data_IF_738821683697
#
_entry.id   IF_738821683697
#
_cell.length_a   1.000
_cell.length_b   1.000
_cell.length_c   1.000
_cell.angle_alpha   90.00
_cell.angle_beta   90.00
_cell.angle_gamma   90.00
#
_symmetry.space_group_name_H-M   'P 1'
#
loop_
_entity.id
_entity.type
_entity.pdbx_description
1 polymer ?
#
# COMPACT_ATOMS: atom_id res chain seq x y z
N UNK A 1 -5.28 -10.94 23.77
CA UNK A 1 -6.13 -10.85 22.95
C UNK A 1 -7.32 -11.36 22.57
N UNK A 2 -8.88 -11.60 23.03
CA UNK A 2 -9.37 -12.66 22.80
C UNK A 2 -9.98 -12.74 21.79
N UNK A 3 -10.74 -13.57 20.66
CA UNK A 3 -11.48 -13.46 19.72
C UNK A 3 -12.77 -12.42 19.66
N UNK A 4 -13.35 -12.52 20.96
CA UNK A 4 -14.39 -11.26 20.86
C UNK A 4 -13.75 -10.18 20.71
N UNK A 5 -12.58 -9.83 21.63
CA UNK A 5 -12.20 -8.47 21.76
C UNK A 5 -11.72 -7.97 20.10
N UNK A 6 -11.09 -8.84 19.40
CA UNK A 6 -10.10 -9.05 18.17
C UNK A 6 -11.99 -8.40 17.61
N UNK A 7 -12.91 -8.58 17.62
CA UNK A 7 -14.32 -8.64 16.88
C UNK A 7 -14.99 -7.19 16.98
N UNK A 8 -14.73 -6.88 18.44
CA UNK A 8 -15.32 -5.37 18.62
C UNK A 8 -14.33 -4.77 18.33
N UNK A 9 -13.12 -5.09 17.94
CA UNK A 9 -11.86 -3.68 17.55
C UNK A 9 -12.06 -3.71 16.08
N UNK A 10 -12.20 -4.62 15.01
CA UNK A 10 -12.51 -4.94 14.03
C UNK A 10 -13.69 -4.10 13.36
N UNK A 11 -14.62 -4.26 14.15
CA UNK A 11 -16.48 -3.47 14.16
C UNK A 11 -16.81 -2.33 14.18
N UNK A 12 -15.72 -1.72 15.34
CA UNK A 12 -16.01 -0.45 15.64
C UNK A 12 -14.59 0.37 14.71
N UNK A 13 -13.55 0.21 14.53
CA UNK A 13 -12.96 1.20 13.36
C UNK A 13 -13.88 0.28 12.01
N UNK A 14 -14.42 -0.38 11.46
CA UNK A 14 -14.96 -0.33 10.16
C UNK A 14 -16.25 0.40 10.76
N UNK A 15 -17.00 0.75 11.35
CA UNK A 15 -18.08 1.34 11.63
C UNK A 15 -17.52 3.35 11.80
N UNK A 16 -16.24 3.46 12.46
CA UNK A 16 -15.81 4.77 11.84
C UNK A 16 -15.39 5.37 10.80
N UNK A 17 -14.96 4.35 10.12
CA UNK A 17 -14.33 4.34 8.86
C UNK A 17 -15.52 4.98 7.30
N UNK A 18 -16.44 3.80 8.12
CA UNK A 18 -18.07 4.07 7.26
C UNK A 18 -18.51 5.75 7.26
N UNK A 19 -18.82 6.31 8.41
CA UNK A 19 -19.00 7.25 8.85
C UNK A 19 -18.40 8.40 8.07
N UNK A 20 -16.64 8.21 8.52
CA UNK A 20 -15.78 9.38 7.44
C UNK A 20 -16.01 9.27 5.94
N UNK A 21 -15.91 8.41 5.43
CA UNK A 21 -16.62 7.72 4.00
C UNK A 21 -17.51 8.86 3.65
N UNK A 22 -18.58 8.21 4.26
CA UNK A 22 -19.61 8.90 4.31
C UNK A 22 -19.64 10.65 4.07
N UNK A 23 -18.99 11.12 5.04
CA UNK A 23 -18.67 12.45 5.35
C UNK A 23 -17.92 13.22 4.04
N UNK A 24 -16.71 12.07 3.76
CA UNK A 24 -15.79 12.11 2.76
C UNK A 24 -16.11 12.72 1.54
N UNK A 25 -17.82 11.69 0.87
CA UNK A 25 -18.07 11.98 0.14
C UNK A 25 -18.15 13.30 -0.66
N UNK A 26 -18.68 14.49 -0.02
CA UNK A 26 -18.48 15.74 -0.69
C UNK A 26 -17.07 16.07 -1.22
N UNK A 27 -15.63 15.89 -0.34
CA UNK A 27 -14.62 16.23 -1.10
C UNK A 27 -13.87 15.11 -2.16
N UNK A 28 -14.25 14.04 -1.90
CA UNK A 28 -13.54 12.98 -2.85
C UNK A 28 -14.62 12.30 -3.28
N UNK A 29 -15.52 11.90 -3.77
CA UNK A 29 -16.42 11.35 -4.62
C UNK A 29 -16.29 10.18 -5.06
N UNK A 30 -15.14 10.04 -5.33
CA UNK A 30 -14.85 8.39 -5.96
C UNK A 30 -13.71 7.41 -5.15
N UNK A 31 -13.35 8.05 -4.19
CA UNK A 31 -12.46 7.23 -3.12
C UNK A 31 -13.31 7.20 -2.15
N UNK A 32 -14.15 7.97 -1.64
CA UNK A 32 -15.00 7.35 -0.73
C UNK A 32 -16.13 6.36 -0.71
N UNK A 33 -16.26 6.70 -2.06
CA UNK A 33 -17.35 5.39 -2.83
C UNK A 33 -16.60 4.16 -2.81
N UNK A 34 -15.64 3.82 -2.98
CA UNK A 34 -14.58 2.91 -2.92
C UNK A 34 -14.69 2.24 -1.38
N UNK A 35 -14.00 2.91 -0.73
CA UNK A 35 -14.41 2.58 0.65
C UNK A 35 -15.68 2.39 1.38
N UNK A 36 -17.03 2.78 0.85
CA UNK A 36 -18.50 2.14 1.09
C UNK A 36 -18.63 1.09 0.22
N UNK A 37 -18.10 0.91 -0.77
CA UNK A 37 -18.24 -0.38 -1.45
C UNK A 37 -16.94 -1.45 -0.85
N UNK A 38 -15.83 -1.09 -0.54
CA UNK A 38 -15.32 -2.24 0.48
C UNK A 38 -16.25 -2.49 1.78
N UNK A 39 -16.80 -1.64 2.15
CA UNK A 39 -17.25 -2.04 3.27
C UNK A 39 -18.76 -2.60 3.66
N UNK A 40 -19.03 -2.88 1.82
CA UNK A 40 -20.68 -3.52 1.88
C UNK A 40 -21.87 -2.59 1.79
N UNK A 41 -21.38 -1.01 1.83
CA UNK A 41 -22.52 -0.34 2.03
C UNK A 41 -22.88 0.09 -0.15
N UNK A 42 -24.41 -0.32 0.00
CA UNK A 42 -24.85 -0.04 -0.86
C UNK A 42 -25.08 1.24 -1.29
N UNK A 43 -25.45 1.99 -2.88
CA UNK A 43 -25.57 3.41 -3.23
C UNK A 43 -26.99 3.49 -2.72
N UNK A 44 -27.33 4.85 -2.72
CA UNK A 44 -28.73 5.19 -2.13
C UNK A 44 -27.99 5.66 -0.62
N UNK A 45 -29.96 5.29 -0.44
CA UNK A 45 -30.13 5.52 1.64
C UNK A 45 -28.92 5.09 1.87
N UNK A 46 -27.88 4.34 2.22
CA UNK A 46 -27.22 4.04 2.81
C UNK A 46 -25.83 5.07 3.29
N UNK A 47 -25.93 5.96 2.27
CA UNK A 47 -24.20 6.69 1.46
C UNK A 47 -24.99 7.89 2.28
N UNK A 48 -26.22 8.51 2.21
CA UNK A 48 -26.78 9.83 2.90
C UNK A 48 -26.75 10.47 4.06
N UNK A 49 -26.78 11.14 4.23
CA UNK A 49 -26.14 11.89 5.94
C UNK A 49 -27.16 11.32 6.84
N UNK A 50 -28.15 10.94 6.26
CA UNK A 50 -29.64 10.64 7.48
C UNK A 50 -29.13 9.19 7.63
N UNK A 51 -28.19 8.43 7.01
CA UNK A 51 -27.29 7.12 7.52
C UNK A 51 -26.31 7.40 8.65
N UNK A 52 -26.22 8.24 9.21
CA UNK A 52 -24.76 8.39 9.55
C UNK A 52 -25.15 8.25 11.43
N UNK A 53 -24.48 7.58 12.23
CA UNK A 53 -25.15 7.05 13.60
C UNK A 53 -25.16 5.86 13.60
N UNK A 54 -26.67 5.51 14.31
CA UNK A 54 -27.46 4.40 14.83
C UNK A 54 -27.95 3.63 14.09
N UNK A 55 -28.61 4.48 12.74
CA UNK A 55 -29.18 4.56 11.25
C UNK A 55 -28.43 3.84 10.60
N UNK A 56 -27.41 3.67 10.34
CA UNK A 56 -26.38 2.98 8.90
C UNK A 56 -25.44 2.13 9.90
N UNK A 57 -25.58 1.96 10.93
CA UNK A 57 -24.40 0.78 11.72
C UNK A 57 -24.07 -0.12 10.61
N UNK A 58 -23.19 -0.81 10.62
CA UNK A 58 -22.82 -1.70 10.01
C UNK A 58 -23.47 -2.83 10.85
N UNK A 59 -23.89 -4.05 9.86
CA UNK A 59 -24.37 -5.50 10.13
C UNK A 59 -23.75 -6.25 10.61
N UNK A 60 -23.49 -6.92 11.72
CA UNK A 60 -22.30 -8.16 11.72
C UNK A 60 -22.85 -9.22 10.75
N UNK A 61 -22.06 -10.06 10.39
CA UNK A 61 -21.87 -10.95 9.52
C UNK A 61 -22.15 -10.44 8.30
N UNK A 62 -22.33 -9.08 7.50
CA UNK A 62 -22.50 -8.24 6.43
C UNK A 62 -20.80 -9.05 5.57
N UNK A 63 -21.14 -9.78 4.25
CA UNK A 63 -19.94 -10.42 3.69
C UNK A 63 -19.17 -9.04 2.90
N UNK A 64 -18.10 -9.27 3.31
CA UNK A 64 -16.99 -7.98 2.64
C UNK A 64 -16.45 -8.41 1.06
N UNK A 65 -16.41 -7.46 -0.02
CA UNK A 65 -15.38 -7.93 -0.41
C UNK A 65 -14.18 -7.93 -0.71
N UNK A 66 -13.33 -8.55 -1.52
CA UNK A 66 -12.09 -8.53 -1.09
C UNK A 66 -11.10 -7.13 -1.04
N UNK A 67 -9.93 -6.95 -0.13
CA UNK A 67 -10.30 -5.66 0.44
C UNK A 67 -9.17 -4.98 -0.77
N UNK A 68 -9.83 -3.99 -1.40
CA UNK A 68 -8.41 -3.48 -2.35
C UNK A 68 -7.89 -1.90 -1.67
N UNK A 69 -7.12 -1.84 -2.60
CA UNK A 69 -6.13 -0.19 -2.31
C UNK A 69 -6.36 1.00 -2.32
N UNK A 70 -7.51 1.61 -2.19
CA UNK A 70 -8.04 3.34 -2.06
C UNK A 70 -6.91 4.19 -2.48
N UNK A 71 -5.74 4.41 -1.47
CA UNK A 71 -5.30 5.73 -2.17
C UNK A 71 -3.87 5.37 -2.05
N UNK A 72 -3.09 5.27 -3.26
CA UNK A 72 -1.95 4.93 -3.89
C UNK A 72 -0.93 6.21 -2.97
N UNK A 73 0.33 5.82 -2.71
CA UNK A 73 1.22 6.79 -2.50
C UNK A 73 1.44 7.59 -3.63
N UNK A 74 2.19 8.59 -3.25
CA UNK A 74 2.34 9.48 -4.42
C UNK A 74 4.00 8.92 -4.69
N UNK A 75 3.67 8.95 -6.04
CA UNK A 75 4.93 9.41 -6.80
C UNK A 75 5.86 10.44 -7.01
N UNK A 76 7.36 10.74 -6.87
CA UNK A 76 7.51 11.79 -7.34
C UNK A 76 8.11 11.74 -8.93
N UNK A 77 7.77 12.54 -9.67
CA UNK A 77 7.75 12.22 -11.25
C UNK A 77 9.07 12.18 -11.61
N UNK A 78 9.91 13.05 -10.96
CA UNK A 78 11.48 13.00 -11.04
C UNK A 78 11.90 11.86 -10.57
N UNK A 79 11.27 11.19 -9.87
CA UNK A 79 11.92 9.71 -9.18
C UNK A 79 11.40 8.58 -10.02
N UNK A 80 10.15 8.61 -10.14
CA UNK A 80 9.47 7.71 -11.20
C UNK A 80 10.03 7.63 -12.64
N UNK A 81 10.65 8.89 -13.14
CA UNK A 81 11.52 8.96 -14.46
C UNK A 81 12.77 7.95 -14.51
N UNK A 82 13.14 8.25 -13.34
CA UNK A 82 14.78 7.80 -12.71
C UNK A 82 14.26 5.72 -12.68
N UNK A 83 13.01 5.11 -12.24
CA UNK A 83 13.35 3.92 -12.14
C UNK A 83 12.48 3.32 -13.68
N UNK A 84 11.89 4.20 -15.09
CA UNK A 84 11.57 3.48 -16.04
C UNK A 84 13.23 3.78 -16.82
N UNK A 85 14.01 4.76 -16.35
CA UNK A 85 15.00 4.93 -16.91
C UNK A 85 16.42 3.76 -16.13
N UNK A 86 16.44 2.75 -16.89
CA UNK A 86 17.65 1.52 -16.70
C UNK A 86 18.60 2.37 -16.37
N UNK A 87 19.58 2.48 -15.34
CA UNK A 87 20.74 2.57 -15.60
C UNK A 87 21.39 1.91 -17.00
N UNK A 88 21.93 2.48 -17.75
CA UNK A 88 22.16 2.38 -19.27
C UNK A 88 23.20 0.83 -19.23
N UNK A 89 22.95 -0.06 -19.95
CA UNK A 89 23.67 -0.99 -19.76
C UNK A 89 25.17 -1.61 -20.15
N UNK A 90 25.33 0.06 -20.55
CA UNK A 90 26.95 0.31 -19.75
C UNK A 90 27.19 0.61 -18.76
N UNK A 91 26.73 1.39 -17.99
CA UNK A 91 26.83 1.82 -16.28
C UNK A 91 26.82 0.69 -15.87
N UNK A 92 26.13 -0.52 -16.03
CA UNK A 92 25.47 -1.90 -15.39
C UNK A 92 26.70 -2.81 -16.02
N UNK A 93 27.34 -2.77 -17.07
CA UNK A 93 28.31 -3.34 -17.51
C UNK A 93 30.15 -2.61 -16.86
N UNK A 94 29.68 -1.34 -16.38
CA UNK A 94 31.28 -0.64 -15.81
C UNK A 94 31.26 -1.04 -14.45
N UNK A 95 29.74 -0.87 -13.57
CA UNK A 95 29.47 -1.86 -12.47
C UNK A 95 30.16 -2.72 -11.94
N UNK A 96 29.79 -3.73 -12.95
CA UNK A 96 29.92 -5.07 -12.88
C UNK A 96 32.04 -5.32 -13.44
N UNK A 97 32.52 -4.82 -14.42
CA UNK A 97 33.81 -4.74 -14.44
C UNK A 97 34.16 -4.45 -13.61
N UNK A 98 34.43 -3.02 -12.94
CA UNK A 98 35.08 -2.50 -11.85
C UNK A 98 34.66 -3.34 -10.44
N UNK A 99 34.06 -4.21 -10.19
CA UNK A 99 33.64 -5.31 -8.75
C UNK A 99 34.53 -6.53 -9.25
N UNK A 100 34.61 -6.76 -10.15
CA UNK A 100 34.97 -7.96 -10.96
C UNK A 100 36.58 -7.63 -10.82
N UNK A 101 37.53 -6.19 -11.82
CA UNK A 101 38.32 -6.06 -11.60
C UNK A 101 38.70 -5.70 -9.86
N UNK A 102 38.25 -5.35 -8.85
CA UNK A 102 38.42 -5.66 -7.32
C UNK A 102 38.97 -7.13 -7.03
N UNK A 103 37.91 -8.06 -7.35
CA UNK A 103 37.51 -9.31 -6.93
C UNK A 103 38.81 -9.59 -7.26
N UNK A 104 39.57 -9.61 -8.14
CA UNK A 104 41.19 -10.39 -8.74
C UNK A 104 42.12 -9.99 -8.58
N UNK A 105 42.05 -8.26 -8.07
CA UNK A 105 42.80 -8.02 -7.60
C UNK A 105 42.72 -8.18 -6.31
N UNK A 106 42.27 -8.74 -5.59
CA UNK A 106 41.98 -9.17 -4.07
C UNK A 106 42.39 -10.80 -3.91
N UNK A 107 41.85 -11.34 -5.00
CA UNK A 107 42.42 -12.78 -5.42
C UNK A 107 44.07 -12.73 -5.51
N UNK A 108 44.57 -11.76 -6.41
CA UNK A 108 46.16 -12.22 -6.89
C UNK A 108 47.02 -11.26 -5.34
N UNK A 109 46.37 -10.59 -4.69
CA UNK A 109 46.85 -9.93 -3.42
C UNK A 109 46.86 -10.96 -2.56
N UNK A 110 45.61 -12.13 -2.18
CA UNK A 110 45.96 -13.01 -1.53
C UNK A 110 47.25 -14.20 -1.63
N UNK A 111 47.78 -14.26 -3.16
CA UNK A 111 47.66 -15.37 -3.94
C UNK A 111 49.71 -14.45 -3.72
N UNK A 112 49.64 -13.90 -3.76
CA UNK A 112 51.12 -13.56 -3.45
C UNK A 112 51.68 -13.10 -1.81
N UNK A 113 50.96 -13.09 -0.99
CA UNK A 113 50.94 -13.85 0.54
C UNK A 113 51.28 -14.48 1.06
N UNK A 114 50.85 -15.84 0.01
CA UNK A 114 51.51 -17.20 0.35
C UNK A 114 52.28 -17.94 -0.07
N UNK A 115 53.15 -17.09 -0.55
CA UNK A 115 54.35 -17.61 -1.19
C UNK A 115 55.71 -16.96 -0.74
N UNK A 116 55.45 -16.63 0.01
CA UNK A 116 56.90 -15.82 0.75
C UNK A 116 57.17 -16.31 2.36
#
# INVERSE_FOLDING_TARGET
LTPERKGTILHVTAAVVRQLASLVLAVMPASAAKLLDLLGQPEGSARQYSALGAAGRLVPGTQLPEPQGVFPRYVDPSAAAQKSGSQSAEAQAAAKAAKQAKKDANRKKSQSEGEA
#
